data_IF_791160072253
#
_entry.id   IF_791160072253
#
_cell.length_a   1.000
_cell.length_b   1.000
_cell.length_c   1.000
_cell.angle_alpha   90.00
_cell.angle_beta   90.00
_cell.angle_gamma   90.00
#
_symmetry.space_group_name_H-M   'P 1'
#
loop_
_entity.id
_entity.type
_entity.pdbx_description
1 polymer ?
#
# COMPACT_ATOMS: atom_id res chain seq x y z
N UNK A 1 -14.35 1.19 10.79
CA UNK A 1 -13.24 0.38 10.43
C UNK A 1 -12.95 0.40 8.79
N UNK A 2 -14.81 1.03 8.34
CA UNK A 2 -14.70 0.92 6.99
C UNK A 2 -14.10 2.10 5.90
N UNK A 3 -13.57 3.29 6.84
CA UNK A 3 -13.13 4.30 6.31
C UNK A 3 -11.57 4.69 6.54
N UNK A 4 -10.62 4.70 5.68
CA UNK A 4 -8.91 5.05 5.92
C UNK A 4 -8.30 4.72 4.65
N UNK A 5 -6.79 5.10 4.75
CA UNK A 5 -5.88 4.60 3.79
C UNK A 5 -5.75 2.81 3.40
N UNK A 6 -5.96 2.12 3.93
CA UNK A 6 -5.63 0.86 4.15
C UNK A 6 -6.77 0.12 3.30
N UNK A 7 -8.13 0.33 3.66
CA UNK A 7 -9.30 -0.09 2.46
C UNK A 7 -9.23 0.74 1.45
N UNK A 8 -8.82 1.52 1.12
CA UNK A 8 -8.77 2.05 -0.19
C UNK A 8 -7.90 1.73 -0.97
N UNK A 9 -6.33 2.15 -0.50
CA UNK A 9 -5.52 1.21 -1.49
C UNK A 9 -5.59 -0.21 -1.76
N UNK A 10 -5.95 -0.93 -0.78
CA UNK A 10 -6.35 -2.59 -1.10
C UNK A 10 -7.55 -2.66 -2.26
N UNK A 11 -8.38 -1.94 -2.09
CA UNK A 11 -9.38 -1.61 -2.99
C UNK A 11 -9.43 -1.69 -4.80
N UNK A 12 -8.46 -0.13 -4.81
CA UNK A 12 -8.34 0.11 -5.79
C UNK A 12 -6.78 0.10 -6.63
N UNK A 13 -5.93 0.27 -5.39
CA UNK A 13 -4.57 0.27 -6.20
C UNK A 13 -3.94 -0.93 -6.56
N UNK A 14 -4.36 -2.29 -6.28
CA UNK A 14 -3.71 -3.30 -6.84
C UNK A 14 -3.88 -3.84 -8.31
N UNK A 15 -3.27 -4.15 -9.10
CA UNK A 15 -3.23 -4.34 -10.83
C UNK A 15 -3.66 -5.70 -10.62
N UNK A 16 -4.33 -6.34 -12.08
CA UNK A 16 -4.59 -7.73 -12.05
C UNK A 16 -3.48 -8.18 -12.60
N UNK A 17 -2.30 -7.57 -13.31
CA UNK A 17 -0.72 -7.90 -13.28
C UNK A 17 -0.17 -8.16 -12.00
N UNK A 18 -0.37 -8.13 -10.68
CA UNK A 18 -0.04 -7.83 -9.79
C UNK A 18 1.00 -6.50 -9.73
N UNK A 19 1.54 -5.52 -8.60
CA UNK A 19 1.73 -4.18 -8.37
C UNK A 19 0.65 -3.22 -8.45
N UNK A 20 1.41 -2.43 -8.06
CA UNK A 20 0.14 -0.85 -7.51
C UNK A 20 0.12 -0.31 -8.70
N UNK A 21 -0.85 0.14 -9.18
CA UNK A 21 -1.40 1.06 -10.03
C UNK A 21 -0.50 2.54 -9.76
N UNK A 22 0.12 3.28 -11.21
CA UNK A 22 0.56 4.35 -10.78
C UNK A 22 -0.39 5.70 -9.80
N UNK A 23 -1.24 6.06 -10.82
CA UNK A 23 -2.15 7.16 -10.25
C UNK A 23 -3.60 6.48 -10.39
N UNK A 24 -4.52 7.67 -9.08
CA UNK A 24 -6.22 7.26 -9.31
C UNK A 24 -6.31 8.75 -8.94
N UNK A 25 -7.92 8.66 -9.71
CA UNK A 25 -8.54 9.81 -9.18
C UNK A 25 -9.26 9.33 -7.76
N UNK A 26 -10.04 10.26 -6.95
CA UNK A 26 -10.59 10.22 -5.70
C UNK A 26 -11.76 9.19 -5.91
N UNK A 27 -12.23 8.61 -6.66
CA UNK A 27 -12.95 7.56 -6.83
C UNK A 27 -12.55 5.91 -7.03
N UNK A 28 -10.67 6.05 -7.16
CA UNK A 28 -10.38 5.29 -6.99
C UNK A 28 -9.93 4.18 -8.82
N UNK A 29 -10.61 5.10 -9.71
CA UNK A 29 -10.66 5.05 -11.18
C UNK A 29 -9.20 5.34 -11.75
N UNK A 30 -8.42 4.08 -12.26
CA UNK A 30 -7.14 4.37 -12.73
C UNK A 30 -6.93 6.00 -13.96
N UNK A 31 -5.97 6.98 -13.19
CA UNK A 31 -5.79 8.20 -14.52
C UNK A 31 -4.57 7.59 -15.32
N UNK A 32 -3.58 6.42 -14.68
CA UNK A 32 -2.64 5.78 -15.80
C UNK A 32 -3.10 3.89 -15.18
N UNK A 33 -3.21 3.51 -16.22
CA UNK A 33 -3.29 2.19 -16.73
C UNK A 33 -2.35 1.17 -16.38
N UNK A 34 -1.11 1.99 -16.74
CA UNK A 34 0.34 1.45 -16.06
C UNK A 34 0.47 1.34 -14.75
N UNK A 35 1.29 -0.13 -14.66
CA UNK A 35 2.08 -0.09 -13.12
C UNK A 35 3.34 0.44 -12.94
N UNK A 36 3.91 1.34 -13.84
CA UNK A 36 5.03 2.03 -13.90
C UNK A 36 5.06 3.02 -14.97
N UNK A 37 6.28 4.31 -14.47
CA UNK A 37 6.15 5.42 -15.80
C UNK A 37 7.58 6.02 -15.28
N UNK A 38 7.92 7.31 -15.78
CA UNK A 38 9.44 7.52 -15.47
C UNK A 38 9.63 7.91 -14.12
N UNK A 39 8.53 8.50 -13.79
CA UNK A 39 8.45 8.69 -11.63
C UNK A 39 8.26 7.30 -10.74
N UNK A 40 7.48 6.27 -11.72
CA UNK A 40 6.98 4.75 -10.98
C UNK A 40 8.31 3.86 -11.40
N UNK A 41 8.62 3.17 -10.08
CA UNK A 41 9.39 1.86 -9.82
C UNK A 41 9.06 1.32 -8.83
N UNK A 42 9.56 0.67 -8.69
CA UNK A 42 9.74 -0.32 -7.41
C UNK A 42 9.81 0.08 -5.98
N UNK A 43 10.48 1.38 -5.93
CA UNK A 43 11.00 1.44 -4.84
C UNK A 43 9.47 1.89 -3.43
N UNK A 44 8.70 2.67 -3.85
CA UNK A 44 7.95 3.17 -3.07
C UNK A 44 6.71 1.97 -2.86
N UNK A 45 6.92 1.45 -3.50
CA UNK A 45 5.99 0.30 -3.21
C UNK A 45 6.71 -0.85 -2.11
N UNK A 46 7.73 -1.27 -2.55
CA UNK A 46 8.72 -2.05 -1.53
C UNK A 46 8.39 -1.47 -0.17
N UNK A 47 9.46 -1.07 -0.22
CA UNK A 47 9.97 -0.07 0.89
C UNK A 47 8.66 0.43 1.81
N UNK A 48 7.22 0.69 1.19
CA UNK A 48 6.15 0.95 2.39
C UNK A 48 5.92 -0.71 2.87
N UNK A 49 5.57 -1.27 2.16
CA UNK A 49 5.19 -3.07 2.93
C UNK A 49 6.28 -3.02 3.60
N UNK A 50 8.06 -3.21 3.72
CA UNK A 50 8.71 -3.74 4.60
C UNK A 50 8.99 -2.57 5.44
N UNK A 51 8.48 -1.52 5.69
CA UNK A 51 8.57 -0.48 6.37
C UNK A 51 7.03 -0.64 7.36
N UNK A 52 6.19 -1.34 7.03
CA UNK A 52 4.83 -1.00 7.73
C UNK A 52 4.57 -2.48 8.40
N UNK A 53 5.76 -3.61 7.89
CA UNK A 53 5.66 -5.36 8.49
C UNK A 53 6.74 -4.90 9.67
N UNK A 54 7.48 -4.49 9.72
CA UNK A 54 8.65 -3.99 10.65
C UNK A 54 7.52 -3.22 12.06
N UNK A 55 6.90 -1.78 11.80
CA UNK A 55 6.57 -1.27 12.54
C UNK A 55 5.34 -2.13 12.93
N UNK A 56 4.74 -3.07 12.54
CA UNK A 56 3.52 -3.84 13.00
C UNK A 56 4.05 -4.86 14.00
N UNK A 57 4.98 -5.37 13.18
CA UNK A 57 5.89 -6.44 14.37
C UNK A 57 6.53 -5.84 15.30
N UNK A 58 6.97 -4.91 15.67
CA UNK A 58 7.00 -3.72 16.08
C UNK A 58 6.00 -3.84 17.51
N UNK A 59 4.84 -3.24 17.06
CA UNK A 59 3.71 -3.14 17.70
C UNK A 59 3.09 -4.32 18.63
N UNK A 60 3.08 -5.34 17.83
CA UNK A 60 2.21 -6.30 18.42
C UNK A 60 3.69 -7.45 19.19
N UNK A 61 4.76 -6.91 18.84
CA UNK A 61 6.14 -7.11 20.16
C UNK A 61 5.66 -6.70 21.32
N UNK A 62 5.50 -5.36 21.27
CA UNK A 62 6.09 -4.55 23.00
C UNK A 62 4.36 -4.75 23.34
N UNK A 63 3.10 -5.02 22.59
CA UNK A 63 2.24 -5.87 23.04
C UNK A 63 2.49 -6.53 23.98
N UNK A 64 3.07 -8.01 23.73
CA UNK A 64 3.40 -9.32 24.34
C UNK A 64 3.97 -8.77 25.47
N UNK A 65 5.17 -7.98 25.94
CA UNK A 65 5.81 -7.65 26.86
C UNK A 65 5.27 -6.75 28.14
N UNK A 66 3.90 -6.88 28.24
CA UNK A 66 3.54 -6.33 29.00
C UNK A 66 1.99 -7.05 29.32
N UNK A 67 1.95 -8.15 29.32
CA UNK A 67 0.94 -9.22 29.72
C UNK A 67 1.70 -10.05 30.61
#
# INVERSE_FOLDING_TARGET
MEQGIIPFWRGHFIAPCGEWRVLLDRQGRPLDANVGNDWKAVYCTGRAMLECTERLERMLGAERKGA
#
